data_IF_050384523038
#
_entry.id   IF_050384523038
#
_cell.length_a   1.000
_cell.length_b   1.000
_cell.length_c   1.000
_cell.angle_alpha   90.00
_cell.angle_beta   90.00
_cell.angle_gamma   90.00
#
_symmetry.space_group_name_H-M   'P 1'
#
loop_
_entity.id
_entity.type
_entity.pdbx_description
1 polymer ?
#
# COMPACT_ATOMS: atom_id res chain seq x y z
N UNK A 1 -4.10 1.83 21.85
CA UNK A 1 -3.39 0.86 20.85
C UNK A 1 -3.72 -0.24 21.02
N UNK A 2 -4.06 -1.40 19.80
CA UNK A 2 -4.80 -2.51 19.58
C UNK A 2 -5.87 -2.48 19.28
N UNK A 3 -6.39 -1.14 18.54
CA UNK A 3 -7.97 -1.06 17.86
C UNK A 3 -7.89 -1.70 16.08
N UNK A 4 -6.87 -3.26 16.12
CA UNK A 4 -6.67 -4.07 15.27
C UNK A 4 -6.57 -3.66 13.83
N UNK A 5 -5.99 -2.13 14.17
CA UNK A 5 -5.21 -1.58 12.30
C UNK A 5 -4.29 -2.72 11.56
N UNK A 6 -3.17 -3.23 12.22
CA UNK A 6 -2.18 -3.73 11.46
C UNK A 6 -2.80 -5.27 11.16
N UNK A 7 -4.35 -5.69 11.76
CA UNK A 7 -4.88 -6.85 11.04
C UNK A 7 -5.42 -6.84 10.34
N UNK A 8 -6.50 -5.72 10.60
CA UNK A 8 -7.29 -5.68 9.15
C UNK A 8 -6.41 -4.38 7.57
N UNK A 9 -5.31 -4.16 8.20
CA UNK A 9 -4.49 -3.74 6.78
C UNK A 9 -3.75 -4.63 6.27
N UNK A 10 -3.46 -6.09 7.01
CA UNK A 10 -2.88 -7.46 6.06
C UNK A 10 -4.08 -7.72 5.31
N UNK A 11 -5.17 -8.29 5.91
CA UNK A 11 -6.60 -8.78 5.67
C UNK A 11 -6.77 -8.21 3.86
N UNK A 12 -6.55 -6.53 4.26
CA UNK A 12 -7.08 -5.77 3.05
C UNK A 12 -6.28 -6.11 1.54
N UNK A 13 -5.11 -5.97 1.79
CA UNK A 13 -4.08 -5.97 0.96
C UNK A 13 -4.49 -7.93 0.27
N UNK A 14 -4.38 -9.04 1.45
CA UNK A 14 -4.65 -10.02 0.94
C UNK A 14 -5.85 -10.36 -0.18
N UNK A 15 -6.97 -9.82 0.38
CA UNK A 15 -8.35 -9.45 -0.41
C UNK A 15 -7.97 -8.83 -1.95
N UNK A 16 -7.06 -7.51 -1.70
CA UNK A 16 -7.13 -7.28 -3.29
C UNK A 16 -5.97 -7.80 -4.08
N UNK A 17 -4.86 -8.58 -3.75
CA UNK A 17 -4.29 -9.64 -4.58
C UNK A 17 -4.85 -10.45 -4.89
N UNK A 18 -5.91 -11.28 -3.93
CA UNK A 18 -6.70 -12.28 -4.43
C UNK A 18 -7.66 -11.73 -6.02
N UNK A 19 -8.00 -10.96 -5.58
CA UNK A 19 -9.55 -9.88 -6.37
C UNK A 19 -8.39 -9.04 -8.15
N UNK A 20 -7.04 -9.73 -7.59
CA UNK A 20 -6.11 -9.54 -9.00
C UNK A 20 -5.36 -8.12 -9.09
N UNK A 21 -5.51 -7.56 -7.83
CA UNK A 21 -4.81 -5.81 -7.65
C UNK A 21 -3.51 -6.29 -7.10
N UNK A 22 -2.83 -5.17 -7.94
CA UNK A 22 -1.51 -5.01 -7.29
C UNK A 22 -1.62 -4.16 -5.49
N UNK A 23 -1.43 -4.54 -5.00
CA UNK A 23 -1.24 -4.10 -3.56
C UNK A 23 -0.19 -4.68 -2.28
N UNK A 24 0.21 -3.49 -1.85
CA UNK A 24 1.52 -3.36 -0.43
C UNK A 24 0.76 -2.72 0.43
N UNK A 25 1.48 -3.41 1.70
CA UNK A 25 1.57 -2.77 2.70
C UNK A 25 2.23 -1.90 2.98
N UNK A 26 1.84 -0.67 3.39
CA UNK A 26 2.91 0.07 4.15
C UNK A 26 2.91 0.59 5.44
N UNK A 27 3.58 0.80 6.24
CA UNK A 27 3.38 0.87 8.22
C UNK A 27 4.49 1.87 8.25
N UNK A 28 3.70 3.17 8.70
CA UNK A 28 4.72 3.67 10.24
C UNK A 28 4.94 4.05 11.52
N UNK A 29 5.74 4.05 12.02
CA UNK A 29 6.99 4.45 11.41
C UNK A 29 7.60 3.33 10.75
N UNK A 30 8.53 3.48 9.84
CA UNK A 30 9.28 2.57 8.87
C UNK A 30 10.11 2.36 10.16
N UNK A 31 10.59 1.65 10.57
CA UNK A 31 11.88 1.31 11.30
C UNK A 31 13.36 0.90 11.42
N UNK A 32 13.26 0.42 10.14
CA UNK A 32 14.60 -0.43 9.16
C UNK A 32 15.23 1.06 8.68
N UNK A 33 14.91 2.25 8.53
CA UNK A 33 15.81 3.46 8.45
C UNK A 33 16.38 4.05 9.40
N UNK A 34 17.35 4.63 8.92
CA UNK A 34 18.10 5.26 9.92
C UNK A 34 17.33 6.42 10.89
N UNK A 35 16.31 6.97 10.28
CA UNK A 35 15.49 7.51 10.78
C UNK A 35 14.54 7.06 11.69
N UNK A 36 14.15 5.97 11.36
CA UNK A 36 13.62 4.57 11.77
C UNK A 36 13.90 4.14 12.90
N UNK A 37 15.46 3.70 12.86
CA UNK A 37 15.98 3.02 13.91
C UNK A 37 16.18 4.65 15.24
N UNK A 38 16.01 5.65 14.92
CA UNK A 38 16.23 6.80 16.03
C UNK A 38 14.93 6.95 16.22
N UNK A 39 14.18 6.73 15.79
CA UNK A 39 11.87 7.00 16.06
C UNK A 39 11.75 5.45 16.61
N UNK A 40 12.17 4.54 16.96
CA UNK A 40 12.19 3.18 17.37
C UNK A 40 12.99 3.14 19.01
N UNK A 41 14.27 3.76 18.80
CA UNK A 41 14.90 4.12 20.42
C UNK A 41 14.01 5.09 21.24
N UNK A 42 13.35 6.26 20.03
CA UNK A 42 12.79 7.07 21.19
C UNK A 42 11.34 6.48 21.63
N UNK A 43 10.78 6.12 20.65
CA UNK A 43 9.33 4.93 21.37
C UNK A 43 9.98 3.94 22.46
N UNK A 44 11.06 3.49 22.08
CA UNK A 44 11.37 2.72 23.43
C UNK A 44 12.20 3.55 24.55
N UNK A 45 12.15 4.82 24.56
CA UNK A 45 12.54 5.46 25.52
C UNK A 45 13.82 5.51 26.21
N UNK A 46 14.70 4.30 25.13
CA UNK A 46 15.94 4.69 24.97
C UNK A 46 16.58 5.69 24.20
N UNK A 47 16.53 6.77 24.18
CA UNK A 47 16.98 8.24 23.97
C UNK A 47 16.12 9.20 23.72
N UNK A 48 16.28 10.54 24.86
CA UNK A 48 15.66 11.46 24.63
C UNK A 48 15.70 12.59 24.01
N UNK A 49 14.88 12.82 22.48
CA UNK A 49 15.28 13.60 22.15
C UNK A 49 13.59 14.50 21.77
N UNK A 50 14.32 15.95 21.29
CA UNK A 50 13.42 17.20 21.75
C UNK A 50 11.79 16.75 20.68
N UNK A 51 10.76 16.96 21.31
CA UNK A 51 9.46 16.78 21.17
C UNK A 51 9.37 17.06 19.82
N UNK A 52 9.51 18.52 19.53
CA UNK A 52 9.61 19.34 18.22
C UNK A 52 10.14 18.28 16.89
N UNK A 53 11.64 18.37 17.35
CA UNK A 53 12.42 17.12 16.91
C UNK A 53 11.65 16.31 16.00
N UNK A 54 11.74 15.32 17.18
CA UNK A 54 10.79 13.86 16.92
C UNK A 54 9.74 14.12 15.97
N UNK A 55 8.52 15.36 15.71
CA UNK A 55 7.72 15.55 15.15
C UNK A 55 8.15 15.55 13.35
N UNK A 56 8.93 16.04 13.10
CA UNK A 56 9.95 16.27 11.67
C UNK A 56 10.34 15.09 11.47
N UNK A 57 11.03 14.16 12.39
CA UNK A 57 11.53 12.81 12.23
C UNK A 57 10.23 12.17 12.04
N UNK A 58 9.60 12.35 12.27
CA UNK A 58 8.24 11.19 11.62
C UNK A 58 7.92 11.73 10.54
N UNK A 59 7.55 13.28 10.24
CA UNK A 59 7.61 13.76 8.57
C UNK A 59 8.42 13.08 7.56
N UNK A 60 9.93 13.16 7.91
CA UNK A 60 11.12 12.86 7.37
C UNK A 60 10.49 11.43 6.55
N UNK A 61 10.14 10.35 8.10
CA UNK A 61 10.58 9.15 7.73
C UNK A 61 9.08 8.72 6.94
N UNK A 62 8.37 9.43 6.50
CA UNK A 62 6.76 9.11 5.32
C UNK A 62 7.69 9.86 4.19
N UNK A 63 8.41 11.06 3.85
CA UNK A 63 8.87 11.47 3.10
C UNK A 63 9.84 10.51 2.30
N UNK A 64 10.60 9.66 2.93
CA UNK A 64 12.06 8.92 2.06
C UNK A 64 11.06 7.99 1.57
N UNK A 65 9.48 7.00 2.19
CA UNK A 65 8.99 5.95 1.39
C UNK A 65 8.42 6.77 0.38
N UNK A 66 8.17 8.08 -0.22
CA UNK A 66 7.56 8.96 -1.18
C UNK A 66 8.12 8.17 -2.47
N UNK A 67 9.32 7.96 -2.44
CA UNK A 67 10.43 7.93 -3.65
C UNK A 67 10.41 5.99 -4.43
N UNK A 68 9.54 5.34 -3.42
CA UNK A 68 9.30 3.55 -3.64
C UNK A 68 7.83 3.59 -3.92
N UNK A 69 6.77 4.56 -3.19
CA UNK A 69 5.46 4.63 -3.59
C UNK A 69 5.13 5.45 -4.96
N UNK A 70 6.31 6.01 -5.96
CA UNK A 70 6.08 6.68 -6.96
C UNK A 70 6.05 5.51 -7.93
N UNK A 71 7.48 5.19 -7.75
CA UNK A 71 7.78 3.67 -8.77
C UNK A 71 6.68 2.66 -8.81
N UNK A 72 6.42 2.64 -7.56
CA UNK A 72 5.07 1.33 -7.74
C UNK A 72 4.07 2.09 -8.44
N UNK A 73 3.01 3.43 -8.61
CA UNK A 73 2.19 3.65 -9.03
C UNK A 73 2.45 3.77 -10.51
N UNK A 74 3.51 4.06 -10.81
CA UNK A 74 4.19 4.06 -12.09
C UNK A 74 3.91 2.70 -13.34
N UNK A 75 4.18 1.56 -12.66
CA UNK A 75 4.26 -0.16 -12.80
C UNK A 75 2.90 -0.16 -13.03
N UNK A 76 1.89 0.01 -11.51
CA UNK A 76 0.54 -0.33 -11.88
C UNK A 76 -0.11 0.31 -12.82
N UNK A 77 0.25 1.87 -13.28
CA UNK A 77 -0.55 2.34 -14.50
C UNK A 77 -0.14 1.90 -15.53
N UNK A 78 0.85 1.07 -15.88
CA UNK A 78 1.28 0.49 -17.08
C UNK A 78 0.36 -0.96 -16.82
N UNK A 79 0.57 -2.27 -16.21
CA UNK A 79 -0.29 -2.65 -16.36
C UNK A 79 -1.85 -2.89 -16.43
N UNK A 80 -2.55 -1.83 -15.51
CA UNK A 80 -3.85 -1.80 -16.17
C UNK A 80 -4.00 -1.52 -17.89
N UNK A 81 -3.25 -1.28 -19.03
CA UNK A 81 -3.03 -1.13 -20.09
C UNK A 81 -2.96 -1.91 -20.94
N UNK A 82 -2.53 -2.96 -20.36
CA UNK A 82 -2.14 -4.18 -20.84
C UNK A 82 -3.05 -5.25 -20.70
N UNK A 83 -3.87 -5.31 -19.66
CA UNK A 83 -5.26 -6.25 -19.64
C UNK A 83 -6.22 -5.34 -20.80
N UNK A 84 -6.57 -3.80 -20.75
CA UNK A 84 -7.54 -3.48 -21.32
C UNK A 84 -7.26 -3.94 -22.60
N UNK A 85 -6.56 -4.35 -23.43
CA UNK A 85 -6.00 -4.38 -24.38
C UNK A 85 -6.24 -5.58 -25.37
N UNK A 86 -6.29 -6.62 -24.22
CA UNK A 86 -6.72 -8.39 -24.19
C UNK A 86 -7.95 -8.63 -24.18
N UNK A 87 -8.95 -7.74 -23.71
CA UNK A 87 -10.40 -7.78 -22.98
C UNK A 87 -11.28 -7.32 -24.30
N UNK A 88 -10.78 -7.49 -26.03
CA UNK A 88 -11.31 -7.48 -27.03
C UNK A 88 -11.75 -8.87 -27.35
N UNK A 89 -12.47 -9.64 -26.76
CA UNK A 89 -13.32 -11.09 -27.44
C UNK A 89 -13.98 -11.63 -26.50
N UNK A 90 -14.77 -11.15 -25.10
CA UNK A 90 -15.80 -11.63 -24.87
C UNK A 90 -17.07 -11.54 -25.61
N UNK A 91 -17.25 -12.47 -26.71
CA UNK A 91 -18.44 -13.30 -27.35
C UNK A 91 -19.94 -12.64 -26.19
N UNK A 92 -20.72 -11.75 -26.41
CA UNK A 92 -22.20 -11.38 -26.46
C UNK A 92 -22.85 -12.41 -26.42
N UNK A 93 -23.06 -13.77 -25.44
CA UNK A 93 -23.79 -14.77 -25.50
C UNK A 93 -25.27 -14.06 -25.24
N UNK A 94 -26.31 -14.26 -26.32
CA UNK A 94 -27.09 -13.66 -26.09
C UNK A 94 -28.11 -14.91 -26.02
N UNK A 95 -29.11 -14.84 -24.93
CA UNK A 95 -30.03 -15.92 -24.22
C UNK A 95 -30.55 -16.24 -25.53
N UNK A 96 -31.51 -17.81 -25.96
CA UNK A 96 -32.02 -18.21 -27.02
C UNK A 96 -33.75 -17.38 -26.90
N UNK A 97 -34.33 -16.72 -27.49
CA UNK A 97 -35.43 -16.15 -27.73
C UNK A 97 -36.37 -17.72 -27.70
N UNK A 98 -37.81 -18.00 -26.86
CA UNK A 98 -38.98 -18.64 -27.44
C UNK A 98 -38.91 -18.72 -28.91
N UNK A 99 -39.62 -19.58 -29.22
CA UNK A 99 -40.36 -19.80 -30.37
C UNK A 99 -41.93 -19.49 -30.31
N UNK A 100 -42.35 -18.48 -31.18
CA UNK A 100 -43.95 -18.60 -30.98
C UNK A 100 -45.07 -19.49 -31.30
#
# INVERSE_FOLDING_TARGET
DRAGKSTQSRKLVEALCAAGHRAELLRFPERSTEIGKLLSSYLQKKSDVEDHSVHLLFSANRWEQVQGLCVMQAECSAQSQLTAASTSRAQVIFPPQPPK
#
